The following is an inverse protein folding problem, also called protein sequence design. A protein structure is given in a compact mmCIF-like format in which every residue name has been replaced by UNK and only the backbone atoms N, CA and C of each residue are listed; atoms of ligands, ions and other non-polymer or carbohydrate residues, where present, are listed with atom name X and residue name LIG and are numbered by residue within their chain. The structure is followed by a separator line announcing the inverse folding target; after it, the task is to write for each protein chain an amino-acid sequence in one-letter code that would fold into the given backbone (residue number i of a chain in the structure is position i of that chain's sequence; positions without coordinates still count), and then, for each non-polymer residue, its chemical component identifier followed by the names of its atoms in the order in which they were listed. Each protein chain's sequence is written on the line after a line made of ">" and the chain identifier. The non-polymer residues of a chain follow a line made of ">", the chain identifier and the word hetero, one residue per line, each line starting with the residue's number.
data_IF_869846639465
#
_entry.id   IF_869846639465
#
_cell.length_a   1.000
_cell.length_b   1.000
_cell.length_c   1.000
_cell.angle_alpha   90.00
_cell.angle_beta   90.00
_cell.angle_gamma   90.00
#
_symmetry.space_group_name_H-M   'P 1'
#
loop_
_entity.id
_entity.type
_entity.pdbx_description
1 polymer ?
#
# COMPACT_ATOMS: atom_id res chain seq x y z
N UNK A 1 -9.64 1.64 8.95
CA UNK A 1 -8.30 1.73 10.00
C UNK A 1 -8.52 0.39 11.32
N UNK A 2 -7.62 -0.07 11.21
CA UNK A 2 -7.74 -2.11 12.42
C UNK A 2 -6.97 -1.55 13.37
N UNK A 3 -7.16 -1.81 14.44
CA UNK A 3 -6.23 -1.45 15.56
C UNK A 3 -6.37 -3.00 16.58
N UNK A 4 -4.92 -3.60 16.93
CA UNK A 4 -4.94 -4.79 17.43
C UNK A 4 -5.39 -5.79 17.17
N UNK A 5 -5.81 -6.12 16.12
CA UNK A 5 -7.57 -7.14 15.95
C UNK A 5 -8.68 -7.33 16.90
N UNK A 6 -9.13 -5.72 17.56
CA UNK A 6 -9.97 -5.57 18.03
C UNK A 6 -10.84 -4.56 17.85
N UNK A 7 -10.22 -3.73 17.56
CA UNK A 7 -10.81 -2.76 17.10
C UNK A 7 -11.11 -2.39 15.37
N UNK A 8 -11.99 -2.18 14.45
CA UNK A 8 -11.62 -1.48 13.64
C UNK A 8 -12.93 -0.23 13.44
N UNK A 9 -12.10 0.70 12.90
CA UNK A 9 -13.17 1.86 12.22
C UNK A 9 -12.90 2.04 10.70
N UNK A 10 -14.99 2.49 10.13
CA UNK A 10 -14.54 1.93 8.55
C UNK A 10 -15.81 3.41 8.48
N UNK A 11 -15.41 3.87 7.50
CA UNK A 11 -16.07 5.36 7.10
C UNK A 11 -15.72 6.14 5.84
N UNK A 12 -15.91 7.10 5.83
CA UNK A 12 -15.87 7.96 4.51
C UNK A 12 -14.84 8.92 5.09
N UNK A 13 -14.04 9.16 6.26
CA UNK A 13 -13.49 10.19 6.40
C UNK A 13 -12.18 9.50 6.09
N UNK A 14 -11.15 10.26 5.17
CA UNK A 14 -10.12 10.64 4.88
C UNK A 14 -9.17 10.70 6.16
N UNK A 15 -7.89 10.70 6.01
CA UNK A 15 -6.64 11.26 7.01
C UNK A 15 -6.35 12.26 6.66
N UNK A 16 -7.20 13.59 7.04
CA UNK A 16 -7.22 15.01 6.41
C UNK A 16 -7.81 15.93 7.32
N UNK A 17 -7.26 17.23 7.41
CA UNK A 17 -7.84 18.30 8.10
C UNK A 17 -9.37 18.36 7.44
N UNK A 18 -9.69 17.90 5.71
CA UNK A 18 -11.08 17.69 5.38
C UNK A 18 -12.14 17.64 5.82
N UNK A 19 -11.51 15.86 6.50
CA UNK A 19 -12.86 14.94 6.91
C UNK A 19 -12.78 14.90 8.61
N UNK A 20 -11.58 15.29 8.76
CA UNK A 20 -11.73 15.08 10.67
C UNK A 20 -11.56 16.15 11.66
N UNK A 21 -11.83 17.68 10.99
CA UNK A 21 -11.91 18.93 11.50
C UNK A 21 -13.70 19.03 11.99
N UNK A 22 -14.71 18.37 11.57
CA UNK A 22 -15.78 18.37 11.32
C UNK A 22 -16.27 18.98 10.91
N UNK A 23 -15.99 20.82 10.67
CA UNK A 23 -16.37 21.88 9.99
C UNK A 23 -16.47 22.05 8.67
N UNK A 24 -15.78 20.80 8.22
CA UNK A 24 -15.74 21.20 6.36
C UNK A 24 -16.59 19.97 5.91
N UNK A 25 -15.80 18.55 5.39
CA UNK A 25 -16.77 17.89 4.67
C UNK A 25 -17.91 17.12 6.03
N UNK A 26 -18.88 16.67 5.51
CA UNK A 26 -19.79 15.83 6.16
C UNK A 26 -18.96 14.76 5.83
N UNK A 27 -19.01 14.05 7.05
CA UNK A 27 -18.14 12.64 7.01
C UNK A 27 -19.23 11.82 7.90
N UNK A 28 -18.96 9.86 7.35
CA UNK A 28 -19.65 9.37 8.45
C UNK A 28 -18.35 7.90 8.63
N UNK A 29 -18.78 7.30 9.78
CA UNK A 29 -17.92 6.64 10.45
C UNK A 29 -18.41 5.60 11.29
N UNK A 30 -18.15 4.58 11.61
CA UNK A 30 -18.18 3.20 12.32
C UNK A 30 -17.39 2.33 13.06
N UNK A 31 -17.46 2.70 14.51
CA UNK A 31 -16.20 2.12 15.14
C UNK A 31 -17.12 0.93 15.51
N UNK A 32 -16.39 -0.31 15.09
CA UNK A 32 -16.40 -1.56 15.36
C UNK A 32 -15.24 -2.29 16.60
N UNK A 33 -16.19 -2.62 17.58
CA UNK A 33 -15.16 -3.23 18.83
C UNK A 33 -15.79 -4.86 18.32
N UNK A 34 -14.79 -5.31 18.56
CA UNK A 34 -15.12 -6.96 18.73
C UNK A 34 -15.31 -7.54 20.13
N UNK A 35 -16.91 -8.50 20.21
CA UNK A 35 -16.76 -8.76 21.79
C UNK A 35 -16.47 -10.04 21.77
N UNK A 36 -16.73 -10.76 20.48
CA UNK A 36 -16.31 -12.27 20.80
C UNK A 36 -15.06 -11.71 20.54
N UNK A 37 -14.24 -13.21 21.03
CA UNK A 37 -12.58 -13.15 20.63
C UNK A 37 -12.05 -14.71 20.44
N UNK A 38 -11.15 -15.09 19.49
CA UNK A 38 -10.22 -15.86 19.73
C UNK A 38 -8.31 -15.88 19.86
N UNK A 39 -8.14 -16.95 20.64
CA UNK A 39 -6.78 -17.05 20.60
C UNK A 39 -5.95 -16.61 18.95
N UNK A 40 -5.15 -16.08 19.14
CA UNK A 40 -3.88 -15.16 17.83
C UNK A 40 -2.52 -15.23 19.07
N UNK A 41 -1.40 -14.99 18.00
CA UNK A 41 -0.04 -14.90 18.24
C UNK A 41 0.66 -13.52 17.31
N UNK A 42 1.38 -12.63 18.60
CA UNK A 42 1.63 -11.25 18.37
C UNK A 42 3.03 -11.37 18.77
N UNK A 43 3.96 -11.55 17.48
CA UNK A 43 5.35 -11.78 17.84
C UNK A 43 5.39 -13.21 18.91
N UNK A 44 4.74 -13.79 18.18
CA UNK A 44 5.01 -15.30 18.62
C UNK A 44 4.55 -15.34 20.03
N UNK A 45 3.72 -14.75 20.74
CA UNK A 45 3.21 -14.52 22.28
C UNK A 45 1.55 -14.32 21.86
N UNK A 46 1.20 -15.66 22.82
CA UNK A 46 -0.39 -15.72 22.83
C UNK A 46 -1.15 -14.47 23.52
N UNK A 47 -2.19 -14.07 22.41
CA UNK A 47 -2.67 -12.93 22.82
C UNK A 47 -4.54 -13.40 21.91
N UNK A 48 -5.35 -12.20 22.58
CA UNK A 48 -6.56 -12.72 22.57
C UNK A 48 -6.49 -11.54 21.39
N UNK A 49 -7.44 -11.83 20.47
CA UNK A 49 -7.85 -10.81 19.59
C UNK A 49 -9.31 -11.45 18.81
N UNK A 50 -10.32 -10.19 18.63
CA UNK A 50 -11.49 -10.19 18.12
C UNK A 50 -11.94 -10.70 16.97
N UNK A 51 -12.84 -11.39 16.69
CA UNK A 51 -13.18 -12.77 15.52
C UNK A 51 -13.10 -11.70 14.19
N UNK A 52 -14.02 -10.59 14.21
CA UNK A 52 -14.42 -10.00 12.91
C UNK A 52 -13.07 -9.26 12.61
N UNK A 53 -12.62 -8.56 13.62
CA UNK A 53 -11.06 -7.84 12.99
C UNK A 53 -9.89 -8.19 12.89
N UNK A 54 -9.58 -9.33 13.24
CA UNK A 54 -8.71 -10.50 13.25
C UNK A 54 -8.92 -11.36 12.00
N UNK A 55 -10.24 -11.60 11.31
CA UNK A 55 -10.46 -12.12 9.85
C UNK A 55 -10.09 -11.13 9.30
N UNK A 56 -10.65 -10.26 8.85
CA UNK A 56 -10.89 -8.67 8.21
C UNK A 56 -9.53 -8.86 7.82
N UNK A 57 -8.69 -8.42 9.34
CA UNK A 57 -7.22 -8.22 8.47
C UNK A 57 -6.59 -9.10 8.05
N UNK A 58 -6.42 -10.78 8.69
CA UNK A 58 -6.29 -11.62 7.54
C UNK A 58 -6.04 -11.71 6.32
N UNK A 59 -7.82 -11.11 5.96
CA UNK A 59 -8.44 -11.52 4.71
C UNK A 59 -7.70 -10.11 3.40
N UNK A 60 -7.34 -9.29 4.02
CA UNK A 60 -6.51 -7.97 3.35
C UNK A 60 -5.52 -8.02 3.41
N UNK A 61 -4.56 -9.04 4.30
CA UNK A 61 -3.52 -9.63 3.75
C UNK A 61 -3.21 -10.61 2.84
N UNK A 62 -3.81 -11.51 2.96
CA UNK A 62 -3.95 -12.45 2.16
C UNK A 62 -4.32 -12.16 0.72
N UNK A 63 -5.56 -11.02 0.58
CA UNK A 63 -5.47 -10.71 -0.68
C UNK A 63 -3.96 -9.32 -1.19
N UNK A 64 -3.56 -8.78 -0.28
CA UNK A 64 -2.35 -8.14 -0.68
C UNK A 64 -1.05 -8.75 -0.92
N UNK A 65 -0.83 -10.06 -0.78
CA UNK A 65 0.02 -11.02 -0.62
C UNK A 65 0.01 -11.67 -2.27
N UNK A 66 -1.07 -12.06 -2.33
CA UNK A 66 -1.72 -12.99 -3.25
C UNK A 66 -1.76 -14.18 -2.94
N UNK A 67 -2.29 -14.57 -1.70
CA UNK A 67 -2.39 -16.25 -1.10
C UNK A 67 -3.82 -16.31 -0.89
N UNK A 68 -4.50 -15.48 -1.17
CA UNK A 68 -5.98 -16.03 -1.32
C UNK A 68 -6.33 -17.41 -2.19
N UNK A 69 -6.64 -18.69 -1.38
CA UNK A 69 -6.84 -19.71 -2.35
C UNK A 69 -5.63 -20.59 -2.37
N UNK A 70 -4.16 -20.11 -3.03
CA UNK A 70 -3.28 -20.98 -3.15
C UNK A 70 -2.10 -19.92 -2.08
N UNK A 71 -1.30 -20.74 -0.96
CA UNK A 71 -0.18 -20.13 -0.46
C UNK A 71 0.88 -20.97 -0.81
N UNK A 72 1.30 -20.79 -1.94
CA UNK A 72 2.79 -21.56 -2.16
C UNK A 72 4.02 -21.02 -1.47
N UNK A 73 4.18 -20.19 -0.78
CA UNK A 73 4.97 -20.02 0.14
C UNK A 73 5.12 -20.19 1.45
N UNK A 74 3.93 -20.51 1.73
CA UNK A 74 3.20 -20.81 3.03
C UNK A 74 3.44 -19.63 4.00
N UNK A 75 3.17 -18.29 3.77
CA UNK A 75 3.77 -17.38 4.40
C UNK A 75 2.23 -17.77 5.70
N UNK A 76 3.00 -17.16 7.19
CA UNK A 76 1.62 -17.26 8.03
C UNK A 76 1.10 -15.85 7.74
N UNK A 77 0.18 -15.28 8.02
CA UNK A 77 -0.78 -13.70 7.92
C UNK A 77 -1.11 -14.13 8.96
N UNK A 78 -1.42 -14.89 9.93
CA UNK A 78 -2.01 -14.64 11.64
C UNK A 78 -1.36 -13.47 12.78
N UNK A 79 -0.28 -13.85 12.72
CA UNK A 79 0.71 -12.82 13.59
C UNK A 79 1.74 -11.81 12.41
N UNK A 80 0.76 -10.81 12.96
CA UNK A 80 0.42 -9.60 11.75
C UNK A 80 2.26 -8.46 12.17
N UNK A 81 2.68 -9.20 13.27
CA UNK A 81 4.07 -7.80 13.57
C UNK A 81 4.85 -8.85 14.10
N UNK A 82 4.98 -10.04 13.87
CA UNK A 82 6.51 -10.98 13.30
C UNK A 82 7.44 -10.56 12.69
N UNK A 83 8.74 -10.74 12.86
CA UNK A 83 9.73 -10.30 11.60
C UNK A 83 9.14 -11.16 10.71
N UNK A 84 8.99 -12.45 10.50
CA UNK A 84 8.77 -13.08 9.56
C UNK A 84 8.01 -12.71 8.15
N UNK A 85 6.45 -12.06 8.85
CA UNK A 85 6.27 -11.82 8.27
C UNK A 85 5.92 -9.96 7.74
N UNK A 86 6.79 -9.32 8.91
CA UNK A 86 6.71 -8.09 7.84
C UNK A 86 8.54 -8.37 6.79
N UNK A 87 8.95 -9.07 6.93
CA UNK A 87 10.57 -9.45 6.43
C UNK A 87 9.87 -10.06 4.68
N UNK A 88 8.58 -10.79 5.00
CA UNK A 88 8.00 -11.06 3.60
C UNK A 88 7.43 -10.00 2.80
N UNK A 89 6.42 -9.35 3.54
CA UNK A 89 5.68 -8.55 2.96
C UNK A 89 6.93 -7.24 2.57
N UNK A 90 7.41 -6.95 3.02
CA UNK A 90 8.72 -6.00 2.30
C UNK A 90 9.10 -6.29 0.87
N UNK A 91 9.62 -7.76 0.98
CA UNK A 91 10.20 -8.43 0.02
C UNK A 91 9.11 -8.16 -1.24
N UNK A 92 7.94 -8.95 -0.89
CA UNK A 92 7.49 -8.94 -1.99
C UNK A 92 6.40 -7.72 -2.93
N UNK A 93 6.91 -6.43 -1.67
CA UNK A 93 6.28 -5.29 -2.21
C UNK A 93 7.30 -4.95 -2.85
N UNK A 94 8.57 -4.90 -2.41
CA UNK A 94 10.16 -4.51 -3.09
C UNK A 94 9.90 -5.04 -4.92
N UNK A 95 9.93 -6.36 -4.50
CA UNK A 95 10.19 -7.24 -5.95
C UNK A 95 9.46 -6.89 -6.92
N UNK A 96 8.04 -6.72 -6.51
CA UNK A 96 6.83 -6.07 -7.57
C UNK A 96 6.83 -4.74 -7.97
N UNK A 97 7.39 -3.89 -7.22
CA UNK A 97 7.92 -2.77 -7.46
C UNK A 97 9.10 -2.37 -8.33
N UNK A 98 9.84 -3.15 -8.49
CA UNK A 98 11.38 -3.38 -9.58
C UNK A 98 10.65 -3.64 -11.01
N UNK A 99 9.17 -5.26 -10.79
CA UNK A 99 8.85 -5.52 -12.05
C UNK A 99 8.11 -4.59 -12.36
N UNK A 100 7.27 -3.53 -12.38
CA UNK A 100 6.80 -2.40 -12.44
C UNK A 100 7.00 -1.66 -12.61
N UNK A 101 8.36 -1.02 -12.36
CA UNK A 101 9.43 0.13 -12.85
C UNK A 101 10.40 -1.00 -14.14
N UNK A 102 10.68 -1.62 -14.07
CA UNK A 102 11.33 -2.17 -15.58
C UNK A 102 10.26 -2.47 -16.89
N UNK A 103 8.98 -3.31 -16.00
CA UNK A 103 8.51 -2.76 -16.95
C UNK A 103 7.61 -2.20 -17.72
N UNK A 104 7.39 -1.24 -16.76
CA UNK A 104 5.93 -0.20 -17.54
C UNK A 104 6.57 0.87 -17.31
N UNK A 105 7.81 1.24 -16.83
CA UNK A 105 8.50 2.90 -16.44
C UNK A 105 7.20 3.50 -15.41
N UNK A 106 6.61 2.53 -14.99
CA UNK A 106 5.24 3.53 -13.72
C UNK A 106 6.04 4.78 -13.14
N UNK A 107 5.13 5.72 -12.80
CA UNK A 107 5.57 6.89 -11.50
C UNK A 107 4.31 6.60 -11.25
N UNK A 108 4.30 7.34 -9.53
CA UNK A 108 5.68 7.80 -8.99
C UNK A 108 6.48 6.80 -8.83
N UNK A 109 8.01 7.07 -9.05
CA UNK A 109 9.20 6.20 -8.93
C UNK A 109 10.19 7.19 -7.81
N UNK A 110 10.97 6.61 -7.10
CA UNK A 110 12.24 6.76 -6.62
C UNK A 110 13.40 7.76 -7.49
N UNK A 111 13.05 6.87 -8.37
CA UNK A 111 14.51 7.00 -10.11
C UNK A 111 14.31 8.70 -10.25
N UNK A 112 12.62 9.26 -9.90
CA UNK A 112 12.64 10.32 -10.80
C UNK A 112 12.22 11.90 -9.46
N UNK A 113 13.90 12.50 -9.05
CA UNK A 113 13.36 13.65 -7.57
C UNK A 113 12.94 15.16 -8.21
N UNK A 114 12.83 14.95 -10.05
CA UNK A 114 12.76 16.47 -10.48
C UNK A 114 12.01 16.47 -11.50
N UNK A 115 11.29 17.15 -11.81
CA UNK A 115 10.15 17.34 -13.03
C UNK A 115 10.97 17.22 -14.26
N UNK A 116 12.66 17.56 -14.79
CA UNK A 116 13.13 17.57 -15.54
C UNK A 116 13.84 16.06 -15.96
N UNK A 117 13.52 15.05 -15.08
CA UNK A 117 14.05 13.71 -14.42
C UNK A 117 12.75 13.04 -14.97
N UNK A 118 11.46 13.82 -14.84
CA UNK A 118 10.52 12.90 -15.05
C UNK A 118 10.30 12.80 -16.76
N UNK A 119 10.19 14.13 -17.74
CA UNK A 119 9.73 13.52 -18.52
C UNK A 119 11.01 13.21 -19.42
N UNK A 120 12.17 12.86 -19.31
CA UNK A 120 13.12 11.84 -19.82
C UNK A 120 12.51 10.88 -19.39
N UNK A 121 11.95 10.44 -17.89
CA UNK A 121 11.70 8.96 -17.51
C UNK A 121 10.54 8.80 -18.76
N UNK A 122 9.82 9.61 -18.67
CA UNK A 122 8.67 9.12 -19.57
C UNK A 122 8.92 8.96 -20.74
N UNK A 123 9.74 9.71 -21.05
CA UNK A 123 10.26 9.21 -23.02
C UNK A 123 10.88 8.20 -23.60
N UNK A 124 11.09 7.64 -21.82
CA UNK A 124 12.16 6.17 -22.26
C UNK A 124 11.20 4.98 -22.59
N UNK A 125 11.95 4.07 -23.50
CA UNK A 125 11.08 3.49 -24.31
C UNK A 125 10.89 2.04 -22.84
N UNK A 126 9.62 1.65 -23.05
CA UNK A 126 8.94 0.75 -22.09
C UNK A 126 9.39 -0.82 -22.63
N UNK A 127 9.77 -1.54 -21.67
CA UNK A 127 9.97 -2.97 -21.76
C UNK A 127 8.51 -3.71 -22.23
N UNK A 128 7.33 -3.11 -21.71
CA UNK A 128 6.36 -3.73 -22.47
C UNK A 128 6.23 -3.17 -24.03
N UNK A 129 6.42 -2.35 -24.39
CA UNK A 129 6.66 -1.75 -25.86
C UNK A 129 7.75 -2.21 -26.86
N UNK A 130 8.81 -2.19 -26.20
CA UNK A 130 9.56 -3.13 -26.97
C UNK A 130 9.93 -4.67 -26.57
N UNK A 131 9.58 -5.29 -25.76
CA UNK A 131 9.68 -6.88 -25.63
C UNK A 131 8.43 -7.33 -24.85
N UNK A 132 7.38 -7.40 -25.90
CA UNK A 132 5.83 -7.74 -24.86
C UNK A 132 6.59 -9.42 -24.39
N UNK A 133 7.01 -9.96 -25.21
CA UNK A 133 7.08 -11.33 -24.39
C UNK A 133 8.03 -11.34 -23.57
N UNK A 134 9.21 -10.69 -23.33
CA UNK A 134 9.75 -10.95 -22.26
C UNK A 134 8.76 -9.71 -20.71
N UNK A 135 8.43 -8.89 -21.07
CA UNK A 135 7.29 -8.38 -20.16
C UNK A 135 6.53 -9.50 -19.64
N UNK A 136 5.70 -9.87 -20.19
CA UNK A 136 4.92 -11.08 -19.70
C UNK A 136 5.63 -12.41 -18.95
N UNK A 137 6.81 -12.37 -19.47
CA UNK A 137 7.50 -13.52 -18.00
C UNK A 137 8.00 -13.11 -16.71
N UNK A 138 8.27 -11.49 -16.68
CA UNK A 138 8.66 -10.45 -16.13
C UNK A 138 7.10 -11.09 -15.40
N UNK A 139 6.11 -10.60 -15.30
CA UNK A 139 4.62 -10.46 -15.20
C UNK A 139 4.35 -11.79 -13.87
N UNK A 140 4.71 -12.88 -14.69
CA UNK A 140 4.38 -13.95 -13.88
C UNK A 140 5.24 -14.04 -11.91
N UNK A 141 6.07 -13.22 -12.50
CA UNK A 141 6.71 -13.29 -11.04
C UNK A 141 6.14 -12.24 -10.26
N UNK A 142 4.94 -11.41 -10.53
CA UNK A 142 4.23 -10.61 -9.67
C UNK A 142 3.43 -11.74 -8.61
N UNK A 143 3.67 -10.83 -7.21
CA UNK A 143 2.98 -11.56 -6.42
C UNK A 143 1.71 -10.64 -5.37
N UNK A 144 0.33 -10.67 -6.03
CA UNK A 144 -0.45 -9.88 -4.58
C UNK A 144 -0.04 -8.58 -5.64
N UNK A 145 -0.53 -7.52 -4.45
CA UNK A 145 -0.66 -6.79 -4.85
C UNK A 145 -0.02 -5.48 -4.32
N UNK A 146 0.79 -5.47 -3.28
CA UNK A 146 1.56 -4.78 -2.45
C UNK A 146 3.02 -4.05 -3.47
N UNK A 147 3.09 -2.79 -3.50
CA UNK A 147 4.20 -2.11 -4.12
C UNK A 147 4.68 -1.19 -2.56
N UNK A 148 5.67 -0.76 -2.81
CA UNK A 148 6.59 -0.10 -2.20
C UNK A 148 5.66 1.82 -2.74
N UNK A 149 5.89 2.36 -1.62
CA UNK A 149 5.60 4.25 -2.26
C UNK A 149 6.92 4.93 -2.06
N UNK A 150 6.93 5.00 -3.09
CA UNK A 150 8.37 6.17 -3.36
C UNK A 150 8.21 7.08 -2.68
N UNK A 151 8.91 7.49 -1.56
CA UNK A 151 8.62 8.53 -0.84
C UNK A 151 10.32 9.28 -1.58
N UNK A 152 10.54 9.49 -2.41
CA UNK A 152 11.71 10.56 -3.08
C UNK A 152 11.22 10.83 -4.74
N UNK A 153 9.86 10.74 -5.00
CA UNK A 153 9.45 11.03 -6.16
C UNK A 153 9.16 12.30 -5.77
N UNK A 154 10.01 13.17 -6.59
CA UNK A 154 10.27 14.57 -6.98
C UNK A 154 10.57 15.57 -5.37
N UNK A 155 10.58 14.78 -4.86
CA UNK A 155 11.26 15.74 -3.53
C UNK A 155 12.39 16.53 -3.52
N UNK A 156 12.98 17.21 -4.61
CA UNK A 156 13.81 17.89 -5.06
C UNK A 156 12.85 19.57 -5.55
N UNK A 157 11.27 19.09 -6.19
CA UNK A 157 10.45 20.42 -6.61
C UNK A 157 9.73 21.00 -5.25
N UNK A 158 9.22 22.00 -5.35
CA UNK A 158 8.06 22.76 -4.38
C UNK A 158 6.92 22.21 -5.15
N UNK A 159 6.17 21.57 -4.70
CA UNK A 159 4.73 21.34 -4.46
C UNK A 159 3.84 22.02 -5.00
N UNK A 160 3.98 23.09 -3.76
CA UNK A 160 3.29 24.22 -3.25
C UNK A 160 2.65 24.84 -5.20
N UNK A 161 1.30 25.19 -5.41
CA UNK A 161 1.02 25.66 -6.56
C UNK A 161 1.78 27.52 -6.39
N UNK A 162 2.27 27.28 -7.62
CA UNK A 162 2.97 29.14 -7.83
C UNK A 162 1.65 29.87 -6.99
N UNK A 163 1.89 30.97 -6.74
CA UNK A 163 1.23 32.04 -5.59
C UNK A 163 0.20 32.76 -6.84
N UNK A 164 0.94 32.25 -8.45
CA UNK A 164 0.36 33.18 -9.56
C UNK A 164 -0.62 32.19 -10.12
N UNK A 165 -0.99 31.20 -9.46
CA UNK A 165 -1.82 30.43 -9.85
C UNK A 165 -3.42 30.15 -9.24
N UNK A 166 -4.66 29.64 -9.53
CA UNK A 166 -5.67 29.91 -8.63
C UNK A 166 -5.60 28.96 -7.31
N UNK A 167 -4.77 27.96 -7.42
CA UNK A 167 -4.36 26.77 -6.51
C UNK A 167 -3.47 27.43 -5.51
N UNK A 168 -2.70 28.29 -6.15
CA UNK A 168 -1.44 29.17 -5.22
C UNK A 168 -2.36 30.67 -4.18
N UNK A 169 -3.17 31.15 -4.75
CA UNK A 169 -3.92 32.29 -4.35
C UNK A 169 -5.30 31.26 -3.45
N UNK A 170 -5.26 30.20 -3.24
CA UNK A 170 -6.75 29.63 -2.70
C UNK A 170 -5.72 29.14 -1.61
N UNK A 171 -4.34 29.04 -0.89
CA UNK A 171 -3.47 28.80 -0.10
C UNK A 171 -3.79 29.72 1.49
#
# INVERSE_FOLDING_TARGET
>A
MIVDDRMAICGSANINDRSLLGERDSELCVVINDIEEEQCLFNGRSVRVGKFCSSWRRRLFSMMLGTMGHNENKIDVTDPVSDQFYNYFREVAHKNTLIYEETFGVLPTNCVRRFDQMYNYTDKPKLKDTHPNQAHEKLKNIQGLVVEYPIYFLNEENYLPSLRTREGISY
#
